data_IF_290229925513
#
_entry.id   IF_290229925513
#
_cell.length_a   1.000
_cell.length_b   1.000
_cell.length_c   1.000
_cell.angle_alpha   90.00
_cell.angle_beta   90.00
_cell.angle_gamma   90.00
#
_symmetry.space_group_name_H-M   'P 1'
#
loop_
_entity.id
_entity.type
_entity.pdbx_description
1 polymer ?
#
# COMPACT_ATOMS: atom_id res chain seq x y z
N UNK A 1 -38.34 -33.80 -36.14
CA UNK A 1 -38.23 -32.43 -36.19
C UNK A 1 -39.96 -31.51 -34.99
N UNK A 2 -38.94 -30.87 -34.24
CA UNK A 2 -39.51 -29.69 -33.01
C UNK A 2 -40.24 -30.57 -31.80
N UNK A 3 -39.41 -31.07 -30.95
CA UNK A 3 -40.14 -31.36 -29.75
C UNK A 3 -40.22 -29.98 -28.70
N UNK A 4 -41.38 -29.70 -28.85
CA UNK A 4 -41.63 -28.52 -27.69
C UNK A 4 -41.84 -28.63 -26.04
N UNK A 5 -40.97 -28.85 -25.70
CA UNK A 5 -40.66 -28.75 -23.64
C UNK A 5 -40.02 -27.85 -23.69
N UNK A 6 -40.45 -26.94 -23.31
CA UNK A 6 -39.58 -25.14 -22.08
C UNK A 6 -40.36 -25.90 -20.80
N UNK A 7 -39.43 -25.93 -19.92
CA UNK A 7 -39.43 -26.38 -18.53
C UNK A 7 -39.51 -24.75 -18.29
N UNK A 8 -40.40 -23.67 -17.93
CA UNK A 8 -40.42 -23.05 -17.01
C UNK A 8 -39.88 -22.48 -15.73
N UNK A 9 -38.53 -22.94 -15.59
CA UNK A 9 -37.69 -22.32 -14.50
C UNK A 9 -37.10 -21.30 -14.61
N UNK A 10 -37.85 -19.75 -13.78
CA UNK A 10 -37.45 -18.31 -13.60
C UNK A 10 -37.51 -18.48 -11.96
N UNK A 11 -36.41 -19.09 -11.46
CA UNK A 11 -36.04 -18.86 -10.40
C UNK A 11 -36.96 -16.97 -9.67
N UNK A 12 -37.85 -16.66 -9.19
CA UNK A 12 -38.07 -15.41 -8.23
C UNK A 12 -37.25 -15.12 -7.71
N UNK A 13 -36.19 -14.57 -8.36
CA UNK A 13 -35.03 -13.54 -7.93
C UNK A 13 -36.08 -12.57 -7.02
N UNK A 14 -36.28 -12.67 -5.93
CA UNK A 14 -37.17 -11.56 -4.87
C UNK A 14 -36.00 -10.58 -5.24
N UNK A 15 -36.03 -9.27 -5.63
CA UNK A 15 -35.51 -8.05 -5.32
C UNK A 15 -34.49 -8.57 -4.51
N UNK A 16 -33.10 -7.90 -4.68
CA UNK A 16 -31.99 -7.06 -4.57
C UNK A 16 -32.26 -5.86 -4.61
N UNK A 17 -32.70 -5.62 -3.21
CA UNK A 17 -32.59 -4.04 -2.64
C UNK A 17 -31.19 -3.96 -2.74
N UNK A 18 -30.63 -2.59 -3.39
CA UNK A 18 -29.57 -2.01 -3.82
C UNK A 18 -28.90 -2.44 -2.29
N UNK A 19 -27.29 -2.47 -1.81
CA UNK A 19 -26.82 -2.06 -0.89
C UNK A 19 -26.80 -1.01 -0.69
N UNK A 20 -27.44 -0.14 0.09
CA UNK A 20 -27.48 1.45 0.52
C UNK A 20 -26.09 1.12 0.97
N UNK A 21 -25.35 2.07 0.70
CA UNK A 21 -23.66 2.45 0.82
C UNK A 21 -23.81 3.92 1.48
N UNK A 22 -24.51 4.34 1.78
CA UNK A 22 -24.18 5.93 2.52
C UNK A 22 -24.35 6.04 3.45
N UNK A 23 -23.44 6.85 4.44
CA UNK A 23 -23.20 6.99 5.76
C UNK A 23 -24.54 6.78 6.41
N UNK A 24 -24.41 5.49 7.70
CA UNK A 24 -24.94 5.32 8.54
C UNK A 24 -25.63 6.38 9.21
N UNK A 25 -27.28 6.13 9.31
CA UNK A 25 -28.05 7.27 10.86
C UNK A 25 -27.78 6.79 11.78
N UNK A 26 -26.72 7.82 12.44
CA UNK A 26 -26.20 7.73 14.17
C UNK A 26 -27.33 7.30 15.05
N UNK A 27 -27.89 6.30 15.45
CA UNK A 27 -28.83 6.01 16.61
C UNK A 27 -29.28 6.40 17.30
N UNK A 28 -29.76 7.71 17.91
CA UNK A 28 -30.27 8.27 19.09
C UNK A 28 -29.67 7.95 20.45
N UNK A 29 -28.70 8.12 21.17
CA UNK A 29 -28.24 7.37 22.67
C UNK A 29 -27.97 8.16 23.47
N UNK A 30 -28.52 8.74 24.96
CA UNK A 30 -28.60 9.39 25.86
C UNK A 30 -26.93 9.82 26.34
N UNK A 31 -26.39 8.89 25.83
CA UNK A 31 -24.84 9.40 26.30
C UNK A 31 -23.87 10.22 24.92
N UNK A 32 -25.24 10.30 23.60
CA UNK A 32 -23.93 10.91 22.03
C UNK A 32 -24.91 12.10 22.29
N UNK A 33 -25.89 12.43 22.20
CA UNK A 33 -26.69 13.39 21.86
C UNK A 33 -26.23 14.37 22.23
N UNK A 34 -25.58 15.08 22.83
CA UNK A 34 -24.62 16.05 23.19
C UNK A 34 -23.19 16.38 22.06
N UNK A 35 -23.31 15.50 21.77
CA UNK A 35 -21.89 15.28 20.96
C UNK A 35 -22.36 15.57 19.48
N UNK A 36 -23.32 14.68 19.09
CA UNK A 36 -23.81 14.88 17.62
C UNK A 36 -23.29 16.26 16.77
N UNK A 37 -23.61 17.00 17.68
CA UNK A 37 -24.28 18.38 16.90
C UNK A 37 -22.35 19.10 16.19
N UNK A 38 -21.95 18.48 17.15
CA UNK A 38 -20.23 19.19 16.87
C UNK A 38 -19.21 18.49 16.42
N UNK A 39 -19.70 17.30 16.50
CA UNK A 39 -18.58 15.99 15.88
C UNK A 39 -18.65 14.88 14.47
N UNK A 40 -20.18 15.61 14.25
CA UNK A 40 -20.48 14.46 12.88
C UNK A 40 -19.72 15.83 11.67
N UNK A 41 -19.43 14.66 10.82
CA UNK A 41 -18.73 15.03 9.59
C UNK A 41 -17.18 15.93 9.55
N UNK A 42 -16.95 15.10 10.98
CA UNK A 42 -15.37 15.65 11.34
C UNK A 42 -14.32 14.58 11.11
N UNK A 43 -13.12 15.03 11.48
CA UNK A 43 -12.00 14.02 11.72
C UNK A 43 -11.16 13.69 10.60
N UNK A 44 -9.56 13.40 10.63
CA UNK A 44 -9.35 12.52 9.23
C UNK A 44 -8.91 11.06 9.59
N UNK A 45 -9.18 9.52 8.96
CA UNK A 45 -8.83 8.71 9.13
C UNK A 45 -7.36 8.20 7.90
N UNK A 46 -5.88 7.93 9.47
CA UNK A 46 -4.67 7.85 8.98
C UNK A 46 -4.58 6.49 8.60
N UNK A 47 -4.92 5.56 7.73
CA UNK A 47 -4.55 4.31 7.43
C UNK A 47 -2.90 3.73 8.50
N UNK A 48 -3.23 3.20 9.00
CA UNK A 48 -2.04 2.41 9.63
C UNK A 48 -1.72 1.87 8.73
N UNK A 49 -0.32 1.63 8.43
CA UNK A 49 0.67 0.65 7.82
C UNK A 49 0.65 -0.52 9.03
N UNK A 50 0.78 -2.11 8.01
CA UNK A 50 0.73 -3.57 8.56
C UNK A 50 2.50 -3.42 8.98
N UNK A 51 2.23 -4.48 9.84
CA UNK A 51 3.91 -4.72 10.45
C UNK A 51 4.72 -4.94 9.42
N UNK A 52 4.27 -6.14 8.03
CA UNK A 52 4.56 -6.47 6.98
C UNK A 52 5.67 -5.43 6.61
N UNK A 53 4.74 -4.20 5.89
CA UNK A 53 4.86 -2.73 5.44
C UNK A 53 5.78 -1.78 6.08
N UNK A 54 6.12 -1.96 7.63
CA UNK A 54 6.56 -1.45 8.28
C UNK A 54 8.35 -2.12 8.54
N UNK A 55 8.21 -3.45 8.31
CA UNK A 55 9.40 -3.95 8.33
C UNK A 55 9.98 -4.05 7.13
N UNK A 56 9.10 -3.72 5.70
CA UNK A 56 10.38 -3.53 4.84
C UNK A 56 11.02 -2.31 5.28
N UNK A 57 12.49 -2.60 5.33
CA UNK A 57 13.89 -1.66 5.35
C UNK A 57 14.05 -1.41 4.00
N UNK A 58 13.96 0.28 3.55
CA UNK A 58 14.52 0.52 2.82
C UNK A 58 15.77 1.06 2.01
N UNK A 59 16.07 -0.73 1.58
CA UNK A 59 17.42 -0.95 1.27
C UNK A 59 17.51 0.01 -0.09
N UNK A 60 18.54 0.73 -0.46
CA UNK A 60 19.11 1.29 -1.76
C UNK A 60 20.30 0.21 -2.00
N UNK A 61 19.89 -0.14 -3.00
CA UNK A 61 21.44 -0.88 -3.63
C UNK A 61 21.83 -0.32 -5.11
N UNK A 62 22.71 -0.79 -5.95
CA UNK A 62 23.07 -0.42 -7.10
C UNK A 62 22.51 -1.44 -8.40
N UNK A 63 21.82 -0.78 -9.49
CA UNK A 63 21.73 -1.63 -10.66
C UNK A 63 22.03 -1.63 -11.95
N UNK A 64 22.69 -2.26 -12.28
CA UNK A 64 23.41 -2.12 -13.58
C UNK A 64 22.06 -1.97 -14.41
N UNK A 65 22.15 -1.09 -15.87
CA UNK A 65 21.51 -0.50 -16.71
C UNK A 65 22.15 -0.71 -17.80
N UNK A 66 21.99 -0.89 -18.94
CA UNK A 66 22.34 -0.69 -20.29
C UNK A 66 21.37 0.22 -21.30
N UNK A 67 21.95 1.07 -22.49
CA UNK A 67 21.05 1.66 -23.55
C UNK A 67 21.05 0.37 -24.69
N UNK A 68 19.96 0.08 -25.34
CA UNK A 68 19.89 -0.51 -26.80
C UNK A 68 19.06 0.12 -27.55
N UNK A 69 19.16 0.11 -28.83
CA UNK A 69 17.92 0.47 -29.93
C UNK A 69 16.38 -0.78 -29.66
N UNK A 70 15.64 0.19 -29.82
CA UNK A 70 14.54 -0.34 -29.57
C UNK A 70 13.79 -1.56 -30.23
N UNK A 71 14.63 -1.90 -31.55
CA UNK A 71 14.73 -3.60 -32.75
C UNK A 71 15.75 -4.21 -31.60
N UNK A 72 16.84 -3.83 -31.22
CA UNK A 72 17.38 -5.05 -30.95
C UNK A 72 17.64 -5.28 -29.19
N UNK A 73 16.32 -4.42 -28.79
CA UNK A 73 15.88 -4.62 -27.28
C UNK A 73 15.39 -5.90 -27.01
N UNK A 74 14.46 -6.91 -27.66
CA UNK A 74 14.43 -8.02 -27.14
C UNK A 74 15.69 -9.38 -27.56
N UNK A 75 16.16 -8.94 -28.23
CA UNK A 75 17.49 -9.57 -28.39
C UNK A 75 18.24 -9.41 -26.85
N UNK A 76 18.53 -8.54 -26.16
CA UNK A 76 19.28 -7.95 -24.75
C UNK A 76 18.45 -8.43 -24.36
N UNK A 77 17.22 -9.07 -23.94
CA UNK A 77 16.16 -9.13 -22.89
C UNK A 77 16.37 -11.11 -22.99
N UNK A 78 16.47 -11.18 -24.11
CA UNK A 78 16.45 -12.75 -23.93
C UNK A 78 17.81 -13.37 -23.87
N UNK A 79 18.58 -12.79 -24.29
CA UNK A 79 20.38 -12.96 -23.71
C UNK A 79 20.23 -12.58 -21.96
N UNK A 80 19.63 -11.75 -21.46
CA UNK A 80 19.30 -11.49 -20.33
C UNK A 80 19.10 -12.79 -19.09
N UNK A 81 17.66 -13.52 -20.48
CA UNK A 81 17.10 -14.27 -19.48
C UNK A 81 17.95 -16.11 -19.48
N UNK A 82 19.02 -15.63 -20.52
CA UNK A 82 20.26 -16.96 -20.69
C UNK A 82 21.49 -16.79 -19.67
N UNK A 83 21.61 -15.36 -19.08
CA UNK A 83 22.88 -15.40 -18.68
C UNK A 83 22.48 -14.86 -16.97
N UNK A 84 21.51 -14.51 -17.03
CA UNK A 84 21.35 -14.60 -15.14
C UNK A 84 20.39 -15.40 -15.13
N UNK A 85 20.93 -16.20 -13.48
CA UNK A 85 19.87 -17.16 -13.08
C UNK A 85 18.45 -16.87 -12.42
N UNK A 86 17.65 -17.81 -12.67
CA UNK A 86 16.76 -17.84 -12.22
C UNK A 86 15.97 -16.42 -11.23
N UNK A 87 16.80 -16.67 -10.40
CA UNK A 87 16.62 -16.05 -8.91
C UNK A 87 16.80 -14.68 -9.48
N UNK A 88 18.01 -14.22 -10.12
CA UNK A 88 18.54 -13.10 -10.20
C UNK A 88 17.27 -11.64 -10.69
N UNK A 89 16.83 -12.47 -12.18
CA UNK A 89 15.83 -11.76 -13.04
C UNK A 89 14.19 -11.74 -12.17
N UNK A 90 14.14 -12.22 -10.84
CA UNK A 90 13.16 -12.64 -10.15
C UNK A 90 13.30 -11.69 -9.16
N UNK A 91 14.58 -11.45 -8.64
CA UNK A 91 14.36 -10.05 -7.38
C UNK A 91 14.41 -8.86 -7.55
N UNK A 92 14.29 -8.41 -9.00
CA UNK A 92 13.72 -7.13 -9.47
C UNK A 92 12.40 -6.73 -10.33
N UNK A 93 11.21 -7.62 -10.23
CA UNK A 93 10.13 -7.91 -10.82
C UNK A 93 9.06 -6.11 -10.22
N UNK A 94 9.86 -5.61 -9.43
CA UNK A 94 9.24 -4.25 -8.91
C UNK A 94 9.53 -2.73 -10.39
N UNK A 95 11.23 -3.37 -10.14
CA UNK A 95 11.39 -2.15 -11.35
C UNK A 95 10.51 -2.61 -12.65
N UNK A 96 10.26 -1.43 -13.64
CA UNK A 96 10.35 -1.99 -15.19
C UNK A 96 11.68 -2.12 -15.80
N UNK A 97 11.24 -3.17 -16.40
CA UNK A 97 12.78 -3.52 -17.22
C UNK A 97 13.11 -3.09 -17.92
N UNK A 98 12.13 -1.93 -19.14
CA UNK A 98 13.01 -1.25 -20.00
C UNK A 98 11.90 0.44 -19.50
N UNK A 99 12.74 1.22 -19.86
CA UNK A 99 12.03 2.49 -19.76
C UNK A 99 13.08 3.39 -20.69
N UNK A 100 12.17 3.75 -21.24
CA UNK A 100 12.12 5.26 -22.26
C UNK A 100 12.94 6.24 -22.01
N UNK A 101 13.92 7.05 -22.33
CA UNK A 101 14.47 8.40 -22.22
C UNK A 101 13.48 9.09 -21.64
N UNK A 102 12.37 9.31 -21.87
CA UNK A 102 11.04 10.32 -21.20
C UNK A 102 11.01 9.84 -19.91
N UNK A 103 10.82 8.60 -19.67
CA UNK A 103 10.69 7.92 -18.35
C UNK A 103 11.54 7.77 -17.26
N UNK A 104 12.73 8.00 -17.59
CA UNK A 104 13.58 8.24 -16.47
C UNK A 104 13.40 9.45 -15.29
N UNK A 105 13.66 9.33 -14.45
CA UNK A 105 14.34 10.09 -13.73
C UNK A 105 14.62 11.30 -14.04
N UNK A 106 14.68 12.82 -13.50
CA UNK A 106 14.94 14.34 -14.19
C UNK A 106 16.66 13.98 -14.20
N UNK A 107 17.39 13.66 -12.77
CA UNK A 107 19.27 13.09 -12.61
C UNK A 107 19.74 12.42 -13.41
N UNK A 108 18.94 11.66 -13.60
CA UNK A 108 19.42 10.26 -14.37
C UNK A 108 19.65 11.04 -15.95
N UNK A 109 18.00 11.54 -16.27
CA UNK A 109 18.30 12.05 -17.80
C UNK A 109 19.52 12.68 -18.09
N UNK A 110 19.64 13.68 -17.21
CA UNK A 110 20.38 15.07 -17.27
C UNK A 110 21.41 14.58 -17.20
N UNK A 111 22.53 13.55 -16.45
CA UNK A 111 23.09 12.95 -16.99
C UNK A 111 23.52 11.79 -17.78
N UNK A 112 22.70 11.11 -18.36
CA UNK A 112 23.04 10.27 -19.54
C UNK A 112 23.03 11.25 -20.74
N UNK A 113 22.44 12.43 -20.46
CA UNK A 113 22.32 13.40 -22.04
C UNK A 113 23.52 14.23 -21.75
N UNK A 114 24.13 14.81 -21.04
CA UNK A 114 24.94 15.23 -20.76
C UNK A 114 26.42 14.51 -20.59
N UNK A 115 26.69 13.07 -20.65
CA UNK A 115 27.79 12.72 -20.60
C UNK A 115 28.83 12.47 -21.91
N UNK A 116 27.81 11.87 -23.34
CA UNK A 116 28.04 11.79 -24.22
C UNK A 116 27.79 12.79 -25.66
N UNK A 117 27.93 12.81 -26.65
CA UNK A 117 27.62 13.45 -28.01
C UNK A 117 26.01 12.88 -28.39
N UNK A 118 26.64 11.16 -28.30
CA UNK A 118 25.24 10.04 -28.67
C UNK A 118 24.22 10.45 -27.35
N UNK A 119 25.00 9.83 -26.29
CA UNK A 119 23.28 10.49 -25.09
C UNK A 119 22.78 11.69 -25.82
N UNK A 120 23.06 12.85 -25.68
CA UNK A 120 22.03 13.80 -26.05
C UNK A 120 21.63 14.32 -27.28
N UNK A 121 21.88 12.97 -28.23
CA UNK A 121 21.28 12.37 -29.20
C UNK A 121 19.62 11.87 -29.15
N UNK A 122 20.11 10.64 -27.99
CA UNK A 122 19.39 9.66 -27.48
C UNK A 122 18.20 10.34 -26.46
N UNK A 123 18.37 11.76 -26.22
CA UNK A 123 17.69 12.00 -24.87
C UNK A 123 16.44 13.41 -25.50
N UNK A 124 17.17 13.87 -26.91
CA UNK A 124 16.72 14.79 -27.90
C UNK A 124 15.53 14.23 -29.06
N UNK A 125 14.43 14.85 -29.37
CA UNK A 125 13.71 13.92 -30.14
C UNK A 125 12.90 12.58 -30.29
N UNK A 126 12.38 12.49 -31.09
CA UNK A 126 11.78 10.52 -30.81
C UNK A 126 12.65 9.52 -30.68
N UNK A 127 12.97 9.25 -29.41
CA UNK A 127 13.95 8.40 -29.10
C UNK A 127 13.87 7.16 -29.82
N UNK A 128 14.80 6.40 -30.44
CA UNK A 128 14.95 4.86 -31.02
C UNK A 128 15.66 4.22 -30.18
N UNK A 129 15.69 4.74 -28.87
CA UNK A 129 16.45 3.74 -27.54
C UNK A 129 15.58 3.63 -26.87
N UNK A 130 15.62 2.51 -25.79
CA UNK A 130 15.35 2.11 -24.61
C UNK A 130 16.34 1.87 -23.55
N UNK A 131 16.15 1.83 -21.99
CA UNK A 131 17.08 1.78 -21.01
C UNK A 131 16.64 0.50 -20.35
N UNK A 132 17.73 -0.38 -20.19
CA UNK A 132 17.25 -1.86 -20.05
C UNK A 132 17.92 -2.06 -18.59
N UNK A 133 17.36 -2.27 -17.09
CA UNK A 133 17.73 -2.82 -16.36
C UNK A 133 18.22 -4.23 -16.25
N UNK A 134 19.17 -4.57 -15.99
CA UNK A 134 20.41 -5.83 -16.07
C UNK A 134 20.03 -6.51 -15.10
N UNK A 135 20.77 -6.31 -13.90
CA UNK A 135 20.55 -6.89 -12.38
C UNK A 135 21.13 -6.14 -11.47
N UNK A 136 21.22 -6.42 -9.99
CA UNK A 136 22.26 -5.87 -9.08
C UNK A 136 23.70 -5.93 -9.36
N UNK A 137 24.25 -4.63 -9.62
CA UNK A 137 25.66 -4.95 -9.76
C UNK A 137 26.62 -5.91 -8.95
N UNK A 138 26.66 -6.05 -8.16
CA UNK A 138 27.08 -7.10 -6.90
C UNK A 138 26.94 -8.18 -7.35
N UNK A 139 25.70 -8.37 -8.54
CA UNK A 139 25.31 -9.98 -9.05
C UNK A 139 26.18 -10.47 -10.12
N UNK A 140 26.65 -9.82 -10.66
CA UNK A 140 27.58 -10.32 -11.97
C UNK A 140 28.55 -9.22 -12.25
N UNK A 141 30.09 -10.21 -13.27
CA UNK A 141 30.58 -9.74 -13.68
C UNK A 141 30.16 -8.17 -14.92
N UNK A 142 30.74 -7.05 -14.86
CA UNK A 142 30.13 -5.68 -15.39
C UNK A 142 31.05 -6.40 -16.96
N UNK A 143 32.42 -6.52 -16.90
CA UNK A 143 33.62 -6.87 -17.79
C UNK A 143 32.55 -8.23 -18.70
N UNK A 144 32.06 -9.25 -18.20
CA UNK A 144 31.29 -9.84 -18.89
C UNK A 144 30.36 -10.18 -19.58
N UNK A 145 29.47 -9.22 -18.73
CA UNK A 145 28.18 -8.09 -19.51
C UNK A 145 28.71 -7.46 -20.32
N UNK A 146 29.96 -6.92 -20.84
CA UNK A 146 29.85 -6.01 -21.76
C UNK A 146 30.16 -6.87 -23.05
N UNK A 147 31.22 -7.88 -22.56
CA UNK A 147 31.62 -8.63 -23.89
C UNK A 147 30.27 -9.98 -24.37
N UNK A 148 29.41 -10.35 -23.69
CA UNK A 148 28.16 -10.35 -24.04
C UNK A 148 27.31 -9.62 -24.98
N UNK A 149 27.05 -8.51 -24.10
CA UNK A 149 26.37 -7.44 -24.32
C UNK A 149 26.64 -6.91 -26.21
N UNK A 150 28.21 -6.61 -26.71
CA UNK A 150 28.39 -6.28 -27.46
C UNK A 150 28.43 -7.38 -28.85
N UNK A 151 28.38 -8.25 -28.50
CA UNK A 151 27.76 -9.40 -29.82
C UNK A 151 26.21 -9.31 -29.99
N UNK A 152 25.44 -8.50 -29.64
CA UNK A 152 23.70 -8.08 -29.85
C UNK A 152 24.00 -7.05 -31.27
N UNK A 153 23.33 -7.13 -31.61
CA UNK A 153 23.53 -6.42 -33.45
C UNK A 153 22.79 -5.02 -32.71
N UNK A 154 23.97 -3.95 -32.93
CA UNK A 154 23.10 -2.30 -32.90
C UNK A 154 23.82 -1.59 -31.29
N UNK A 155 24.48 -2.63 -30.78
CA UNK A 155 24.81 -2.19 -29.47
C UNK A 155 26.91 -1.37 -29.30
N UNK A 156 26.95 -1.85 -30.35
CA UNK A 156 28.19 -1.70 -30.74
C UNK A 156 29.37 -2.25 -29.52
N UNK A 157 30.51 -2.01 -29.81
CA UNK A 157 31.75 -2.43 -29.97
C UNK A 157 31.83 -2.16 -27.93
N UNK A 158 31.61 -1.34 -27.26
CA UNK A 158 31.57 -0.70 -26.28
C UNK A 158 30.42 -0.38 -25.82
N UNK A 159 29.45 -1.05 -25.39
CA UNK A 159 28.07 -1.21 -25.05
C UNK A 159 27.61 -0.15 -23.57
N UNK A 160 26.99 0.88 -23.53
CA UNK A 160 26.72 1.64 -22.50
C UNK A 160 26.51 0.49 -21.53
N UNK A 161 27.34 0.81 -20.52
CA UNK A 161 27.21 0.38 -18.81
C UNK A 161 27.25 1.13 -17.92
N UNK A 162 25.96 1.54 -17.22
CA UNK A 162 26.20 2.01 -16.11
C UNK A 162 25.44 1.93 -14.78
N UNK A 163 25.76 2.23 -13.45
CA UNK A 163 25.38 1.71 -12.34
C UNK A 163 24.88 2.74 -11.70
N UNK A 164 22.91 2.63 -11.36
CA UNK A 164 22.42 3.52 -10.83
C UNK A 164 21.90 2.99 -9.39
N UNK A 165 21.05 4.23 -8.28
CA UNK A 165 20.34 3.88 -7.17
C UNK A 165 19.11 3.35 -7.66
N UNK A 166 18.76 2.06 -6.91
CA UNK A 166 17.39 1.33 -7.31
C UNK A 166 17.27 0.35 -5.79
N UNK A 167 15.75 0.79 -5.06
CA UNK A 167 15.13 -0.14 -4.21
C UNK A 167 15.22 -1.17 -4.06
N UNK A 168 15.58 -1.89 -3.71
CA UNK A 168 15.63 -3.71 -3.33
C UNK A 168 14.32 -4.01 -2.99
N UNK A 169 13.40 -3.59 -2.29
CA UNK A 169 12.33 -3.96 -1.69
C UNK A 169 11.09 -3.67 -3.10
N UNK A 170 10.29 -4.42 -3.27
CA UNK A 170 8.87 -4.02 -4.02
C UNK A 170 8.26 -2.29 -3.15
N UNK A 171 7.80 -1.27 -3.41
CA UNK A 171 6.86 -0.42 -3.09
C UNK A 171 5.34 -1.07 -2.63
N UNK A 172 5.29 -0.75 -1.47
CA UNK A 172 4.04 -1.10 -0.82
C UNK A 172 2.60 -0.15 -0.95
N UNK A 173 2.50 1.14 -2.08
CA UNK A 173 1.37 2.02 -2.46
C UNK A 173 1.88 2.30 -3.30
N UNK A 174 1.44 2.79 -4.13
CA UNK A 174 1.02 3.90 -5.89
C UNK A 174 1.43 4.89 -5.48
N UNK A 175 1.70 5.66 -3.98
CA UNK A 175 2.32 6.83 -4.05
C UNK A 175 4.02 6.83 -4.05
N UNK A 176 4.09 5.45 -3.22
CA UNK A 176 5.33 5.45 -2.94
C UNK A 176 6.38 4.64 -4.37
N UNK A 177 5.43 4.03 -4.88
CA UNK A 177 6.60 3.60 -6.33
C UNK A 177 6.34 4.64 -7.48
N UNK A 178 5.36 5.88 -7.00
CA UNK A 178 5.75 7.78 -7.88
C UNK A 178 6.55 7.89 -7.48
N UNK A 179 6.89 8.25 -5.89
CA UNK A 179 8.26 8.67 -5.67
C UNK A 179 9.33 8.24 -5.69
N UNK A 180 9.56 6.63 -5.49
CA UNK A 180 11.04 5.90 -6.17
C UNK A 180 11.10 5.92 -7.92
N UNK A 181 9.97 6.09 -8.52
CA UNK A 181 9.86 6.48 -9.89
C UNK A 181 10.53 7.91 -10.12
N UNK A 182 10.34 8.50 -9.80
CA UNK A 182 11.37 9.81 -10.16
C UNK A 182 12.15 10.12 -9.29
N UNK A 183 12.95 9.10 -8.26
CA UNK A 183 13.88 9.49 -7.25
C UNK A 183 15.17 8.16 -8.40
N UNK A 184 14.80 7.05 -8.57
CA UNK A 184 15.78 6.23 -8.22
C UNK A 184 15.50 5.72 -10.21
N UNK A 185 14.61 4.90 -10.10
CA UNK A 185 14.21 4.03 -11.76
C UNK A 185 12.75 4.19 -11.56
N UNK A 186 12.45 4.04 -12.92
CA UNK A 186 10.76 3.34 -12.76
C UNK A 186 10.19 2.43 -12.50
N UNK A 187 9.70 2.48 -11.32
CA UNK A 187 8.65 1.43 -10.02
C UNK A 187 7.94 1.42 -10.80
N UNK A 188 6.45 -0.07 -10.31
CA UNK A 188 5.42 -0.01 -10.30
C UNK A 188 5.05 -0.73 -8.87
N UNK A 189 4.34 -0.38 -8.49
CA UNK A 189 3.18 -0.51 -7.67
C UNK A 189 1.92 -1.97 -8.44
N UNK A 190 1.89 -3.52 -8.00
CA UNK A 190 1.13 -4.47 -8.07
C UNK A 190 0.51 -4.07 -6.66
N UNK A 191 -1.26 -4.90 -7.31
CA UNK A 191 -2.48 -4.85 -6.74
C UNK A 191 -2.20 -5.97 -5.67
N UNK A 192 -1.69 -6.93 -6.15
CA UNK A 192 -1.45 -8.07 -5.64
C UNK A 192 -0.45 -8.04 -4.62
N UNK A 193 0.31 -7.08 -4.21
CA UNK A 193 1.54 -7.00 -2.94
C UNK A 193 0.82 -7.67 -1.67
N UNK A 194 1.44 -8.83 -0.93
CA UNK A 194 1.27 -9.26 -0.07
C UNK A 194 1.50 -8.66 1.04
N UNK A 195 1.83 -7.31 1.24
CA UNK A 195 2.61 -6.62 1.94
C UNK A 195 1.36 -6.20 2.86
N UNK A 196 0.52 -5.43 2.30
CA UNK A 196 -0.88 -5.09 2.85
C UNK A 196 -2.31 -4.98 2.28
N UNK A 197 -3.17 -4.72 2.67
CA UNK A 197 -4.48 -4.33 2.21
C UNK A 197 -4.17 -3.55 0.89
N UNK A 198 -4.91 -3.59 -0.37
CA UNK A 198 -4.89 -2.83 -1.78
C UNK A 198 -5.54 -1.93 -0.71
N UNK A 199 -5.07 -0.60 -1.60
CA UNK A 199 -5.75 0.65 -1.25
C UNK A 199 -6.97 1.26 -1.51
N UNK A 200 -7.78 0.10 -2.48
CA UNK A 200 -9.21 0.94 -2.79
C UNK A 200 -9.86 -0.04 -1.92
N UNK A 201 -9.40 -1.11 -1.16
CA UNK A 201 -10.36 -1.62 -0.20
C UNK A 201 -10.12 -0.83 1.72
N UNK A 202 -9.04 -0.50 1.55
CA UNK A 202 -8.70 0.86 2.98
C UNK A 202 -9.35 2.10 2.52
N UNK A 203 -10.12 2.37 1.45
CA UNK A 203 -10.11 3.61 1.27
C UNK A 203 -12.10 3.57 1.45
N UNK A 204 -12.56 2.61 0.38
CA UNK A 204 -13.91 1.94 0.38
C UNK A 204 -14.26 1.93 2.43
N UNK A 205 -13.59 1.52 2.84
CA UNK A 205 -13.68 1.16 4.95
C UNK A 205 -13.88 2.32 5.80
N UNK A 206 -12.63 3.29 4.60
CA UNK A 206 -12.50 4.47 5.61
C UNK A 206 -13.87 5.43 4.94
N UNK A 207 -14.30 5.17 3.72
CA UNK A 207 -15.77 5.85 3.45
C UNK A 207 -16.93 5.71 4.19
N UNK A 208 -16.66 4.43 4.46
CA UNK A 208 -18.37 4.02 4.85
C UNK A 208 -18.43 4.59 7.04
N UNK A 209 -16.94 4.84 7.44
CA UNK A 209 -16.99 5.38 9.02
C UNK A 209 -16.27 6.76 8.80
N UNK A 210 -16.64 7.52 7.80
CA UNK A 210 -15.68 8.82 8.12
C UNK A 210 -16.54 9.78 9.17
N UNK A 211 -17.62 9.87 8.38
CA UNK A 211 -18.01 10.67 8.94
C UNK A 211 -18.88 10.69 10.29
N UNK A 212 -18.71 10.08 11.33
CA UNK A 212 -19.19 9.63 12.58
C UNK A 212 -17.79 9.33 13.23
N UNK A 213 -16.85 9.18 12.38
CA UNK A 213 -15.68 8.77 13.03
C UNK A 213 -14.96 9.95 14.73
N UNK A 214 -15.11 11.19 14.11
CA UNK A 214 -14.89 12.40 15.02
C UNK A 214 -16.05 12.26 16.57
N UNK A 215 -17.29 11.62 16.35
CA UNK A 215 -18.02 11.43 17.27
C UNK A 215 -17.65 10.20 18.23
N UNK A 216 -17.42 9.47 17.57
CA UNK A 216 -17.20 7.85 18.36
C UNK A 216 -15.91 8.11 19.01
N UNK A 217 -14.67 8.71 18.46
CA UNK A 217 -13.40 9.16 19.11
C UNK A 217 -13.71 9.97 20.34
N UNK A 218 -14.82 11.01 20.25
CA UNK A 218 -15.26 12.21 21.31
C UNK A 218 -15.92 11.59 22.29
N UNK A 219 -16.84 10.06 22.45
CA UNK A 219 -17.71 9.54 23.56
C UNK A 219 -16.08 8.92 23.74
N UNK A 220 -15.47 8.15 23.50
CA UNK A 220 -14.07 6.89 23.65
C UNK A 220 -13.31 8.20 25.05
N UNK A 221 -12.67 9.50 24.00
CA UNK A 221 -11.94 10.26 25.07
C UNK A 221 -12.52 10.56 26.25
N UNK A 222 -14.28 11.23 26.07
CA UNK A 222 -15.06 11.05 27.50
C UNK A 222 -15.17 9.88 28.18
N UNK A 223 -15.03 8.95 28.02
CA UNK A 223 -15.48 8.09 28.67
C UNK A 223 -13.77 7.16 29.49
N UNK A 224 -12.73 7.58 28.26
CA UNK A 224 -11.29 7.98 29.27
C UNK A 224 -11.02 8.52 30.34
N UNK A 225 -11.48 9.75 29.91
CA UNK A 225 -10.93 10.62 31.30
C UNK A 225 -11.95 10.22 32.73
N UNK A 226 -13.25 10.36 32.07
CA UNK A 226 -14.59 9.43 33.46
C UNK A 226 -13.48 8.79 34.28
N UNK A 227 -12.93 7.40 33.63
CA UNK A 227 -11.92 6.28 34.43
C UNK A 227 -11.10 6.74 34.68
N UNK A 228 -9.99 7.89 34.38
CA UNK A 228 -8.73 8.43 34.72
C UNK A 228 -9.37 9.24 36.21
N UNK A 229 -10.16 10.03 36.21
CA UNK A 229 -10.57 11.53 37.11
C UNK A 229 -11.22 10.73 38.79
N UNK A 230 -12.18 9.17 37.86
CA UNK A 230 -12.56 8.22 38.78
C UNK A 230 -11.03 7.41 39.49
N UNK A 231 -9.85 7.72 39.15
CA UNK A 231 -8.84 6.88 39.28
C UNK A 231 -9.22 5.37 39.41
N UNK A 232 -9.80 4.74 38.47
CA UNK A 232 -10.08 3.54 38.14
C UNK A 232 -8.98 2.77 37.12
N UNK A 233 -8.49 3.53 36.45
CA UNK A 233 -7.82 3.28 35.51
C UNK A 233 -6.67 4.57 34.62
N UNK A 234 -6.34 3.82 33.44
CA UNK A 234 -5.45 4.86 32.16
C UNK A 234 -6.21 5.49 31.22
N UNK A 235 -6.26 6.77 30.98
CA UNK A 235 -6.63 7.57 30.63
C UNK A 235 -7.01 7.08 29.09
N UNK A 236 -7.62 6.09 29.18
CA UNK A 236 -7.59 5.02 27.55
C UNK A 236 -9.31 4.83 27.80
N UNK A 237 -9.95 4.90 26.71
CA UNK A 237 -11.64 4.42 26.45
C UNK A 237 -11.85 3.68 25.16
N UNK A 238 -12.72 2.78 25.26
CA UNK A 238 -12.95 1.74 23.97
C UNK A 238 -14.69 1.97 24.02
N UNK A 239 -15.12 2.31 22.41
CA UNK A 239 -16.42 2.30 22.03
C UNK A 239 -16.50 1.30 20.97
N UNK A 240 -17.70 0.54 21.06
CA UNK A 240 -17.74 -0.92 19.87
C UNK A 240 -19.44 -0.06 19.50
N UNK A 241 -18.91 0.17 18.07
CA UNK A 241 -20.59 0.23 17.37
C UNK A 241 -20.86 -0.65 16.37
N UNK A 242 -22.38 -1.04 16.13
CA UNK A 242 -22.76 -1.95 15.10
C UNK A 242 -23.33 -1.36 14.32
N UNK A 243 -23.11 -1.53 12.99
CA UNK A 243 -23.60 -0.89 11.96
C UNK A 243 -24.23 -2.33 10.97
N UNK A 244 -25.93 -1.79 10.99
CA UNK A 244 -26.50 -2.75 10.15
C UNK A 244 -27.79 -1.89 9.83
N UNK A 245 -27.90 -2.67 8.76
CA UNK A 245 -29.17 -1.98 7.82
C UNK A 245 -28.91 -0.27 7.39
N UNK A 246 -27.87 0.26 7.45
CA UNK A 246 -27.56 1.69 7.22
C UNK A 246 -27.88 2.50 8.57
N UNK A 247 -27.54 1.59 9.70
CA UNK A 247 -27.87 2.76 10.85
C UNK A 247 -26.25 2.22 12.06
N UNK A 248 -25.98 2.91 12.56
CA UNK A 248 -24.72 2.89 13.37
C UNK A 248 -25.74 2.99 15.16
N UNK A 249 -25.03 2.48 15.60
CA UNK A 249 -25.52 2.15 17.33
C UNK A 249 -24.87 1.53 17.95
N UNK A 250 -24.44 2.55 18.98
CA UNK A 250 -23.31 2.42 20.21
C UNK A 250 -24.08 0.86 21.29
N UNK A 251 -23.14 -0.07 21.09
CA UNK A 251 -23.50 -1.33 21.73
C UNK A 251 -22.81 -1.45 22.92
N UNK A 252 -21.50 -0.88 23.07
CA UNK A 252 -20.62 -0.87 24.11
C UNK A 252 -19.63 0.15 24.23
N UNK A 253 -19.42 0.29 25.64
CA UNK A 253 -18.12 1.65 25.72
C UNK A 253 -17.63 1.18 27.42
N UNK A 254 -16.76 1.44 27.38
CA UNK A 254 -15.72 1.06 28.45
C UNK A 254 -14.12 2.11 29.00
N UNK A 255 -14.29 2.97 29.71
CA UNK A 255 -12.86 3.42 30.32
C UNK A 255 -11.46 1.84 30.91
N UNK A 256 -10.77 2.10 30.88
CA UNK A 256 -9.65 1.40 31.61
C UNK A 256 -9.79 1.71 32.76
N UNK A 257 -9.89 0.26 33.27
CA UNK A 257 -9.97 -0.19 34.56
C UNK A 257 -9.41 -0.97 35.63
N UNK A 258 -8.18 -1.13 34.27
CA UNK A 258 -7.06 -1.80 35.55
C UNK A 258 -6.06 -1.57 37.11
N UNK A 259 -6.58 -0.41 37.34
CA UNK A 259 -6.30 -0.43 38.92
C UNK A 259 -7.72 -0.01 39.77
N UNK A 260 -8.96 -1.11 39.39
CA UNK A 260 -10.23 -0.74 40.07
C UNK A 260 -10.02 -2.12 40.86
N UNK A 261 -10.00 -1.50 42.99
CA UNK A 261 -10.43 -2.35 43.47
C UNK A 261 -8.60 -3.30 43.77
N UNK A 262 -7.06 -2.84 43.54
CA UNK A 262 -5.93 -3.37 43.24
C UNK A 262 -5.64 -2.41 44.23
N UNK A 263 -5.03 -3.10 45.69
CA UNK A 263 -4.43 -2.81 46.91
C UNK A 263 -3.49 -1.75 46.51
N UNK A 264 -2.60 -1.96 45.38
CA UNK A 264 -1.63 -1.43 45.00
C UNK A 264 -1.38 -0.86 43.36
N UNK A 265 -0.78 0.28 43.04
CA UNK A 265 -0.68 0.70 41.43
C UNK A 265 0.95 0.17 41.13
N UNK A 266 1.09 -1.06 41.70
CA UNK A 266 2.23 -1.75 41.45
C UNK A 266 2.44 -2.74 40.20
N UNK A 267 3.52 -2.61 39.55
CA UNK A 267 3.50 -3.23 38.27
C UNK A 267 2.29 -3.22 37.00
N UNK A 268 1.71 -4.31 36.26
CA UNK A 268 0.99 -3.61 35.22
C UNK A 268 -1.12 -3.92 35.89
N UNK A 269 -1.18 -3.55 36.39
CA UNK A 269 -2.74 -3.77 37.14
C UNK A 269 -3.56 -5.43 36.75
N UNK A 270 -4.87 -5.23 36.49
CA UNK A 270 -5.45 -6.05 35.65
C UNK A 270 -5.95 -6.07 34.56
N UNK A 271 -4.77 -7.18 33.68
CA UNK A 271 -4.73 -7.31 32.03
C UNK A 271 -6.28 -7.00 31.65
N UNK A 272 -7.15 -8.09 32.32
CA UNK A 272 -8.36 -7.93 31.68
C UNK A 272 -9.73 -6.94 31.71
N UNK A 273 -8.95 -6.04 33.08
CA UNK A 273 -10.09 -4.82 33.20
C UNK A 273 -9.30 -3.69 32.02
N UNK A 274 -8.90 -3.95 30.85
CA UNK A 274 -8.71 -2.91 30.18
C UNK A 274 -9.80 -2.27 28.90
N UNK A 275 -9.89 -1.32 28.62
CA UNK A 275 -10.98 -1.03 28.28
C UNK A 275 -11.53 -1.65 26.71
N UNK A 276 -10.61 -2.03 26.17
CA UNK A 276 -11.61 -2.59 25.01
C UNK A 276 -11.73 -3.67 25.44
N UNK A 277 -11.32 -5.12 26.69
CA UNK A 277 -11.70 -5.95 26.68
C UNK A 277 -12.91 -5.66 27.81
N UNK A 278 -13.20 -4.95 28.45
CA UNK A 278 -14.55 -4.64 29.13
C UNK A 278 -15.23 -4.41 27.96
N UNK A 279 -15.11 -3.60 27.19
CA UNK A 279 -16.09 -3.11 25.97
C UNK A 279 -16.56 -4.53 25.74
N UNK A 280 -15.67 -5.36 24.85
CA UNK A 280 -15.94 -6.41 24.92
C UNK A 280 -17.15 -7.50 25.62
N UNK A 281 -16.68 -7.43 26.52
CA UNK A 281 -17.53 -8.00 27.66
C UNK A 281 -18.73 -7.53 28.09
N UNK A 282 -18.95 -6.33 27.50
CA UNK A 282 -20.72 -5.62 27.90
C UNK A 282 -21.27 -6.26 26.27
N UNK A 283 -20.86 -6.37 25.52
CA UNK A 283 -21.11 -6.95 23.72
C UNK A 283 -22.04 -8.00 24.06
N UNK A 284 -20.55 -8.92 24.60
CA UNK A 284 -21.02 -10.67 24.74
C UNK A 284 -21.92 -11.14 25.55
N UNK A 285 -22.58 -10.56 26.30
CA UNK A 285 -23.92 -10.24 27.71
C UNK A 285 -25.25 -10.37 27.03
#
# INVERSE_FOLDING_TARGET
MNGSNFPAASEASSDRIPDFTGPDAVQPHPLINDLIPDHLGGGVLIPLKTTLEVRQDHTIVHGLITRAPTKSANEVITLLRTLLPEGVAKGLFHLRRCAKPSDLPTHLKTQFMNATPEGRQIHTGKSSWIYIMLCEDSEFSRDALTEELAKVEGMGQEPFLESVPIPLVAPTSQVQAAMWSSQFWPCVYRKNNPLGPHPALVARASDVVKDETSLWMALAHRVARSAYDAGIGEPMGAVIIQRENGKSELVGLAGDARWHQEPSRSGTGNPMAHCVLRAMSMVAQ
#
